data_IF_553043936405
#
_entry.id   IF_553043936405
#
_cell.length_a   1.000
_cell.length_b   1.000
_cell.length_c   1.000
_cell.angle_alpha   90.00
_cell.angle_beta   90.00
_cell.angle_gamma   90.00
#
_symmetry.space_group_name_H-M   'P 1'
#
loop_
_entity.id
_entity.type
_entity.pdbx_description
1 polymer ?
#
# COMPACT_ATOMS: atom_id res chain seq x y z
N UNK A 1 13.19 -18.08 -14.41
CA UNK A 1 13.74 -17.96 -13.66
C UNK A 1 12.06 -17.47 -12.77
N UNK A 2 12.53 -18.11 -11.25
CA UNK A 2 11.73 -17.80 -10.42
C UNK A 2 11.90 -16.36 -9.31
N UNK A 3 11.01 -16.17 -9.32
CA UNK A 3 10.85 -14.40 -7.93
C UNK A 3 10.47 -14.81 -6.85
N UNK A 4 11.64 -14.26 -5.67
CA UNK A 4 11.06 -14.22 -4.34
C UNK A 4 10.74 -12.57 -4.18
N UNK A 5 9.84 -12.31 -3.54
CA UNK A 5 9.64 -10.36 -3.21
C UNK A 5 8.79 -10.19 -1.63
N UNK A 6 9.00 -9.16 -0.98
CA UNK A 6 8.31 -8.76 -0.34
C UNK A 6 7.49 -8.14 0.04
N UNK A 7 6.72 -8.31 0.29
CA UNK A 7 5.39 -7.34 0.32
C UNK A 7 5.01 -7.13 1.73
N UNK A 8 5.70 -5.67 1.76
CA UNK A 8 5.78 -4.57 2.57
C UNK A 8 4.49 -3.85 3.21
N UNK A 9 3.40 -4.44 4.33
CA UNK A 9 2.34 -4.01 4.74
C UNK A 9 1.09 -4.60 3.65
N UNK A 10 1.27 -5.79 3.86
CA UNK A 10 0.32 -7.05 2.94
C UNK A 10 -1.28 -7.11 3.85
N UNK A 11 -1.50 -6.84 4.79
CA UNK A 11 -2.63 -6.98 5.41
C UNK A 11 -3.03 -8.32 5.34
N UNK A 12 -4.37 -8.54 5.06
CA UNK A 12 -4.81 -9.88 4.81
C UNK A 12 -3.88 -10.83 3.54
N UNK A 13 -3.20 -10.06 2.62
CA UNK A 13 -2.59 -11.03 2.13
C UNK A 13 -3.47 -10.92 0.35
N UNK A 14 -4.23 -10.32 -0.03
CA UNK A 14 -5.57 -10.50 -0.97
C UNK A 14 -4.37 -10.83 -2.31
N UNK A 15 -3.17 -9.01 -2.33
CA UNK A 15 -2.78 -9.12 -3.31
C UNK A 15 -1.62 -10.30 -3.39
N UNK A 16 -0.87 -10.67 -2.84
CA UNK A 16 0.21 -11.95 -2.82
C UNK A 16 -0.59 -13.04 -2.97
N UNK A 17 -1.79 -13.27 -2.41
CA UNK A 17 -2.36 -14.77 -3.33
C UNK A 17 -2.98 -14.46 -4.56
N UNK A 18 -3.08 -13.44 -4.98
CA UNK A 18 -3.72 -13.00 -6.28
C UNK A 18 -2.49 -13.24 -7.21
N UNK A 19 -1.54 -12.56 -6.84
CA UNK A 19 -0.22 -12.84 -8.15
C UNK A 19 0.23 -14.06 -7.89
N UNK A 20 0.76 -15.26 -6.69
CA UNK A 20 1.13 -16.17 -6.11
C UNK A 20 0.12 -17.63 -7.31
N UNK A 21 -1.39 -17.02 -7.45
CA UNK A 21 -2.21 -17.80 -8.47
C UNK A 21 -1.69 -17.37 -9.93
N UNK A 22 -0.91 -16.66 -10.36
CA UNK A 22 -0.43 -16.44 -12.06
C UNK A 22 0.92 -17.39 -11.79
N UNK A 23 1.39 -18.14 -10.75
CA UNK A 23 2.77 -18.89 -11.53
C UNK A 23 3.32 -19.32 -10.40
N UNK A 24 3.48 -20.67 -10.18
CA UNK A 24 3.78 -21.36 -8.76
C UNK A 24 5.09 -21.14 -8.57
N UNK A 25 5.69 -20.37 -9.63
CA UNK A 25 7.36 -19.95 -9.14
C UNK A 25 7.58 -18.69 -8.33
N UNK A 26 6.86 -17.80 -8.25
CA UNK A 26 6.15 -16.79 -7.46
C UNK A 26 6.29 -17.01 -5.82
N UNK A 27 7.42 -16.70 -5.43
CA UNK A 27 7.23 -16.50 -3.59
C UNK A 27 6.95 -15.20 -2.70
N UNK A 28 6.40 -15.41 -2.02
CA UNK A 28 6.16 -14.14 -0.99
C UNK A 28 6.40 -14.07 -0.11
N UNK A 29 7.39 -13.26 0.91
CA UNK A 29 7.38 -12.75 2.48
C UNK A 29 6.39 -11.89 2.34
N UNK A 30 4.83 -11.97 3.02
CA UNK A 30 4.11 -11.34 3.56
C UNK A 30 4.28 -10.05 5.05
N UNK A 31 4.82 -9.17 5.03
CA UNK A 31 4.96 -8.48 6.72
C UNK A 31 3.76 -7.50 6.61
N UNK A 32 3.59 -7.38 8.10
CA UNK A 32 2.61 -7.03 8.57
C UNK A 32 2.52 -6.75 10.09
N UNK A 33 1.81 -5.56 10.22
CA UNK A 33 2.18 -5.36 11.96
C UNK A 33 1.11 -5.72 12.59
N UNK A 34 -0.46 -6.05 12.06
CA UNK A 34 -1.43 -6.26 12.84
C UNK A 34 -1.60 -7.72 12.77
N UNK A 35 -1.21 -8.69 13.73
CA UNK A 35 -1.75 -9.84 13.90
C UNK A 35 -2.98 -10.57 13.55
N UNK A 36 -3.57 -10.02 13.72
CA UNK A 36 -5.31 -10.32 13.00
C UNK A 36 -5.52 -10.14 11.69
N UNK A 37 -4.57 -9.38 10.97
CA UNK A 37 -4.41 -9.44 9.58
C UNK A 37 -3.43 -10.71 8.85
N UNK A 38 -2.16 -10.41 9.39
CA UNK A 38 -1.51 -11.76 9.57
C UNK A 38 -1.73 -13.62 9.92
N UNK A 39 -3.06 -13.50 10.59
CA UNK A 39 -3.30 -14.73 10.64
C UNK A 39 -4.68 -15.08 9.74
N UNK A 40 -5.45 -13.98 9.31
CA UNK A 40 -6.10 -13.98 8.06
C UNK A 40 -5.52 -14.13 6.87
N UNK A 41 -4.46 -13.54 6.70
CA UNK A 41 -3.31 -13.73 5.62
C UNK A 41 -3.11 -15.39 5.73
N UNK A 42 -2.64 -15.92 7.06
CA UNK A 42 -2.29 -17.30 6.55
C UNK A 42 -3.19 -18.40 6.78
N UNK A 43 -4.21 -18.01 7.36
CA UNK A 43 -6.08 -18.88 6.85
C UNK A 43 -6.01 -19.10 5.26
N UNK A 44 -6.42 -18.13 5.43
CA UNK A 44 -6.51 -17.75 3.52
C UNK A 44 -5.58 -18.12 2.76
N UNK A 45 -4.51 -18.28 2.66
CA UNK A 45 -3.64 -18.58 1.71
C UNK A 45 -3.19 -20.48 1.82
N UNK A 46 -3.65 -20.74 3.23
CA UNK A 46 -3.74 -22.81 3.39
C UNK A 46 -4.81 -22.59 3.11
N UNK A 47 -6.11 -22.15 2.97
CA UNK A 47 -7.27 -22.79 2.19
C UNK A 47 -6.96 -22.87 0.68
N UNK A 48 -6.62 -21.71 -0.02
CA UNK A 48 -6.58 -21.22 -1.37
C UNK A 48 -5.12 -22.28 -1.92
N UNK A 49 -4.00 -23.35 -1.07
CA UNK A 49 -3.23 -24.76 -1.54
C UNK A 49 -1.94 -23.38 -1.87
N UNK A 50 -1.84 -22.13 -1.03
CA UNK A 50 -0.89 -21.12 -1.53
C UNK A 50 0.15 -20.95 -0.24
N UNK A 51 0.14 -22.30 0.16
CA UNK A 51 0.90 -22.04 1.48
C UNK A 51 2.73 -22.55 1.56
N UNK A 52 2.46 -22.96 0.69
CA UNK A 52 3.84 -23.34 -0.32
C UNK A 52 4.80 -21.96 -0.90
N UNK A 53 3.85 -21.01 -1.42
CA UNK A 53 4.36 -19.92 -1.92
C UNK A 53 4.16 -18.74 -0.76
N UNK A 54 3.70 -18.76 -0.01
CA UNK A 54 3.14 -17.50 0.72
C UNK A 54 3.81 -17.75 2.30
N UNK A 55 4.80 -16.97 2.48
CA UNK A 55 4.92 -16.73 4.14
C UNK A 55 4.93 -15.99 4.77
N UNK A 56 4.03 -15.52 6.07
CA UNK A 56 3.57 -14.60 6.69
C UNK A 56 4.13 -14.78 7.63
N UNK A 57 4.26 -13.36 8.14
CA UNK A 57 5.38 -13.06 8.96
C UNK A 57 5.09 -11.51 9.86
N UNK A 58 4.37 -11.47 10.69
CA UNK A 58 4.21 -10.09 11.63
C UNK A 58 5.53 -9.68 11.95
N UNK A 59 5.49 -8.38 11.83
CA UNK A 59 5.94 -7.41 12.52
C UNK A 59 6.16 -5.90 11.16
N UNK A 60 7.06 -5.13 11.92
CA UNK A 60 7.10 -3.84 11.08
C UNK A 60 8.37 -4.25 9.89
N UNK A 61 7.85 -3.10 8.61
CA UNK A 61 8.37 -3.24 7.56
C UNK A 61 9.81 -2.53 7.90
N UNK A 62 9.78 -1.62 8.80
CA UNK A 62 11.37 -0.52 9.37
C UNK A 62 12.27 -1.16 9.79
N UNK A 63 12.07 -2.68 10.23
CA UNK A 63 12.63 -3.20 11.33
C UNK A 63 12.72 -5.09 10.57
N UNK A 64 13.33 -4.93 9.95
CA UNK A 64 12.72 -6.62 9.38
C UNK A 64 13.99 -7.57 9.86
N UNK A 65 13.76 -8.64 9.59
CA UNK A 65 14.81 -9.78 10.17
C UNK A 65 16.33 -9.41 9.55
N UNK A 66 16.90 -9.64 10.61
CA UNK A 66 18.66 -9.08 10.17
C UNK A 66 19.06 -9.97 9.15
N UNK A 67 18.44 -11.09 8.92
CA UNK A 67 18.45 -12.62 7.77
C UNK A 67 18.65 -12.14 6.32
N UNK A 68 17.82 -11.22 5.98
CA UNK A 68 17.02 -11.08 5.06
C UNK A 68 17.83 -9.98 4.29
N UNK A 69 19.38 -10.02 4.45
CA UNK A 69 20.00 -8.79 3.31
C UNK A 69 20.19 -9.97 2.01
N UNK A 70 20.22 -8.68 0.90
CA UNK A 70 20.28 -9.33 -0.04
C UNK A 70 19.20 -11.04 -0.43
N UNK A 71 18.53 -10.60 0.05
CA UNK A 71 17.28 -12.07 -0.03
C UNK A 71 16.32 -12.27 -1.07
N UNK A 72 15.88 -10.98 -1.39
CA UNK A 72 14.76 -10.82 -2.24
C UNK A 72 14.89 -10.19 -3.79
N UNK A 73 14.24 -10.59 -4.64
CA UNK A 73 14.21 -9.78 -6.17
C UNK A 73 13.82 -8.96 -5.89
N UNK A 74 13.14 -8.49 -5.16
CA UNK A 74 12.48 -6.92 -5.35
C UNK A 74 11.11 -6.93 -4.08
N UNK A 75 10.62 -5.85 -3.89
CA UNK A 75 10.31 -5.05 -2.42
C UNK A 75 8.66 -4.75 -3.23
N UNK A 76 7.43 -4.91 -2.97
CA UNK A 76 5.97 -4.36 -3.17
C UNK A 76 5.74 -3.67 -1.83
N UNK A 77 4.63 -2.64 -2.09
CA UNK A 77 4.11 -1.95 -0.70
C UNK A 77 2.69 -1.56 -1.70
N UNK A 78 1.56 -1.65 -1.21
CA UNK A 78 0.41 -1.45 -1.65
C UNK A 78 0.21 -0.21 -0.64
N UNK A 79 -0.58 0.62 -0.69
CA UNK A 79 -1.08 2.21 0.39
C UNK A 79 -0.89 1.65 1.58
N UNK A 80 0.66 1.24 2.29
CA UNK A 80 0.86 1.17 3.56
C UNK A 80 2.26 2.07 4.09
N UNK A 81 3.13 2.09 2.98
CA UNK A 81 3.89 3.56 3.50
C UNK A 81 3.67 4.64 4.13
N UNK A 82 2.48 5.03 3.53
CA UNK A 82 1.60 6.36 5.02
C UNK A 82 1.28 6.15 5.90
N UNK A 83 1.87 4.81 6.42
CA UNK A 83 1.75 5.13 7.82
C UNK A 83 2.89 4.53 8.58
N UNK A 84 3.86 4.32 7.79
CA UNK A 84 5.47 3.98 7.96
C UNK A 84 6.07 5.42 9.34
N UNK A 85 6.62 4.87 9.91
CA UNK A 85 6.81 6.60 11.25
C UNK A 85 7.97 6.98 10.92
N UNK A 86 9.15 5.89 10.34
CA UNK A 86 10.33 7.06 9.61
C UNK A 86 10.32 6.02 8.00
N UNK A 87 9.93 7.14 7.24
CA UNK A 87 9.74 6.95 5.68
C UNK A 87 11.14 6.07 5.16
N UNK A 88 12.05 6.71 5.39
CA UNK A 88 13.71 6.90 5.03
C UNK A 88 14.21 5.11 5.57
N UNK A 89 13.74 5.27 6.64
CA UNK A 89 14.37 3.46 7.23
C UNK A 89 13.47 2.49 6.53
N UNK A 90 12.43 2.72 6.33
CA UNK A 90 11.16 1.91 5.72
C UNK A 90 11.82 1.48 4.25
N UNK A 91 12.33 2.77 3.83
CA UNK A 91 12.95 2.54 2.00
C UNK A 91 14.35 2.22 2.02
N UNK A 92 15.26 2.05 3.34
CA UNK A 92 16.56 1.78 3.86
C UNK A 92 16.29 0.38 4.07
N UNK A 93 15.41 -0.11 4.48
CA UNK A 93 15.22 -1.68 4.93
C UNK A 93 15.04 -2.60 3.38
N UNK A 94 14.07 -2.15 2.90
CA UNK A 94 13.95 -2.50 1.37
C UNK A 94 14.77 -2.52 0.69
N UNK A 95 15.74 -1.74 0.62
CA UNK A 95 17.31 -1.50 -0.39
C UNK A 95 18.33 -2.74 0.22
N UNK A 96 18.10 -3.04 1.47
CA UNK A 96 19.53 -3.55 2.72
C UNK A 96 18.75 -5.04 1.90
N UNK A 97 17.33 -5.64 2.13
CA UNK A 97 16.56 -6.73 1.68
C UNK A 97 16.86 -7.08 0.28
N UNK A 98 16.41 -6.32 -0.58
CA UNK A 98 16.75 -6.71 -2.14
C UNK A 98 17.76 -7.02 -2.63
N UNK A 99 18.00 -7.60 -3.42
CA UNK A 99 19.27 -7.84 -4.29
C UNK A 99 19.69 -7.15 -5.25
N UNK A 100 20.91 -7.16 -5.38
CA UNK A 100 21.83 -6.20 -6.34
C UNK A 100 20.86 -6.33 -7.79
N UNK A 101 20.69 -5.13 -8.65
CA UNK A 101 19.52 -5.35 -9.62
C UNK A 101 17.78 -5.95 -9.51
N UNK A 102 17.83 -5.67 -8.35
CA UNK A 102 16.39 -6.17 -7.53
C UNK A 102 15.20 -4.80 -7.60
N UNK A 103 14.29 -4.80 -7.51
CA UNK A 103 13.14 -3.69 -7.79
C UNK A 103 12.43 -3.16 -6.74
N UNK A 104 12.11 -2.21 -6.29
CA UNK A 104 10.70 -1.54 -5.52
C UNK A 104 10.06 -0.73 -6.12
N UNK A 105 8.70 -1.13 -5.88
CA UNK A 105 7.59 -0.83 -6.10
C UNK A 105 6.36 -0.24 -5.08
N UNK A 106 6.36 1.03 -4.92
CA UNK A 106 5.14 1.01 -4.11
C UNK A 106 4.21 2.37 -4.43
N UNK A 107 3.13 1.88 -4.08
CA UNK A 107 2.25 2.41 -4.50
C UNK A 107 1.22 3.18 -3.25
N UNK A 108 0.98 4.16 -3.17
CA UNK A 108 0.90 5.06 -1.91
C UNK A 108 -0.37 6.54 -2.02
N UNK A 109 -0.86 6.78 -0.90
CA UNK A 109 -1.19 7.79 -1.08
C UNK A 109 0.08 8.81 -0.40
N UNK A 110 -0.19 10.09 -1.21
CA UNK A 110 1.17 11.26 -0.76
C UNK A 110 0.05 12.48 -0.78
N UNK A 111 0.92 13.48 -0.40
CA UNK A 111 0.89 14.93 -0.19
C UNK A 111 0.74 15.87 -1.48
N UNK A 112 -0.24 16.31 -1.73
CA UNK A 112 -0.41 16.96 -2.90
C UNK A 112 0.10 18.24 -2.86
N UNK A 113 0.03 18.93 -4.35
CA UNK A 113 0.32 20.81 -4.06
C UNK A 113 -1.22 21.20 -4.54
N UNK A 114 -2.03 21.00 -4.37
CA UNK A 114 -3.38 21.62 -4.08
C UNK A 114 -3.47 23.01 -3.45
N UNK A 115 -4.25 23.83 -4.19
CA UNK A 115 -4.48 25.01 -3.02
C UNK A 115 -5.69 24.98 -2.00
N UNK A 116 -5.72 25.38 -1.29
CA UNK A 116 -6.93 25.57 0.13
C UNK A 116 -7.42 23.96 0.46
N UNK A 117 -6.39 23.48 0.86
CA UNK A 117 -6.75 22.04 1.50
C UNK A 117 -6.11 22.57 2.65
N UNK A 118 -5.27 22.93 3.57
CA UNK A 118 -4.51 22.60 4.33
C UNK A 118 -5.71 22.32 5.51
N UNK A 119 -6.56 22.57 6.01
CA UNK A 119 -7.78 21.93 7.04
C UNK A 119 -8.32 20.50 7.03
N UNK A 120 -8.27 20.50 5.30
CA UNK A 120 -8.72 19.56 5.08
C UNK A 120 -7.72 18.04 5.28
N UNK A 121 -6.54 18.54 5.02
CA UNK A 121 -5.45 17.70 5.30
C UNK A 121 -5.13 17.40 7.14
N UNK A 122 -5.15 18.16 7.49
CA UNK A 122 -4.90 18.28 8.65
C UNK A 122 -5.90 17.52 9.62
N UNK A 123 -7.27 17.68 9.44
CA UNK A 123 -7.88 16.76 9.72
C UNK A 123 -7.66 15.08 9.45
N UNK A 124 -7.31 14.70 7.49
CA UNK A 124 -6.94 13.67 7.55
C UNK A 124 -6.03 13.36 7.77
N UNK A 125 -4.86 13.27 8.32
CA UNK A 125 -3.14 13.48 9.18
C UNK A 125 -3.94 12.99 10.82
N UNK A 126 -4.39 13.42 11.18
CA UNK A 126 -5.00 13.39 12.67
C UNK A 126 -6.03 11.98 12.36
N UNK A 127 -6.52 12.18 11.70
CA UNK A 127 -7.70 10.80 11.69
C UNK A 127 -7.25 9.97 11.25
N UNK A 128 -6.53 9.60 10.21
CA UNK A 128 -5.61 8.23 10.10
C UNK A 128 -4.27 8.27 10.62
N UNK A 129 -4.10 9.00 12.11
CA UNK A 129 -2.64 8.73 12.67
C UNK A 129 -1.51 8.47 11.67
N UNK A 130 -1.39 9.59 10.71
CA UNK A 130 -0.41 9.62 9.59
C UNK A 130 0.96 10.48 10.24
N UNK A 131 2.07 10.32 10.22
CA UNK A 131 3.34 10.92 11.31
C UNK A 131 4.15 11.45 10.48
N UNK A 132 4.31 11.34 9.04
CA UNK A 132 4.95 12.04 8.08
C UNK A 132 3.92 11.87 6.76
N UNK A 133 3.20 13.33 6.30
CA UNK A 133 2.61 13.32 5.39
C UNK A 133 3.84 14.17 4.20
N UNK A 134 4.18 13.37 3.17
CA UNK A 134 5.15 13.45 2.71
C UNK A 134 4.56 13.62 1.04
N UNK A 135 5.46 14.57 0.46
CA UNK A 135 4.68 14.74 -1.16
C UNK A 135 5.19 13.43 -1.60
N UNK A 136 5.09 13.16 -3.44
CA UNK A 136 5.53 12.29 -3.93
C UNK A 136 7.25 12.69 -4.47
N UNK A 137 7.47 14.05 -4.09
CA UNK A 137 9.01 14.41 -4.33
C UNK A 137 10.03 13.95 -2.94
N UNK A 138 8.77 13.90 -2.29
CA UNK A 138 10.34 13.66 -1.05
C UNK A 138 9.76 12.48 -0.80
N UNK A 139 9.29 11.33 -0.68
CA UNK A 139 9.88 9.90 -0.95
C UNK A 139 10.45 9.72 -2.26
N UNK A 140 10.17 10.07 -3.10
CA UNK A 140 11.48 9.75 -4.42
C UNK A 140 12.76 10.17 -3.72
N UNK A 141 12.51 11.47 -2.97
CA UNK A 141 13.84 12.09 -2.32
C UNK A 141 14.64 10.54 -1.44
N UNK A 142 13.95 10.39 -0.53
CA UNK A 142 14.71 9.22 0.94
C UNK A 142 14.72 8.23 0.31
N UNK A 143 14.07 7.52 -0.86
CA UNK A 143 14.29 6.76 -1.54
C UNK A 143 15.74 6.56 -2.10
N UNK A 144 16.25 7.65 -3.01
CA UNK A 144 17.03 8.16 -3.60
C UNK A 144 18.29 7.71 -2.84
N UNK A 145 18.05 8.80 -1.66
CA UNK A 145 18.81 8.84 0.04
C UNK A 145 19.14 7.70 0.28
N UNK A 146 18.06 6.96 0.60
CA UNK A 146 18.33 5.03 1.32
C UNK A 146 19.21 4.16 0.20
N UNK A 147 19.30 4.95 -1.16
CA UNK A 147 20.16 3.82 -1.84
C UNK A 147 19.99 3.39 -3.13
N UNK A 148 18.69 3.78 -3.37
CA UNK A 148 17.62 3.41 -4.79
C UNK A 148 18.15 3.70 -5.90
N UNK A 149 18.62 3.53 -6.74
CA UNK A 149 18.94 4.41 -8.55
C UNK A 149 17.28 4.15 -8.96
N UNK A 150 17.39 5.17 -10.22
CA UNK A 150 16.47 5.58 -11.60
C UNK A 150 14.86 5.31 -10.81
N UNK A 151 14.82 5.82 -9.59
CA UNK A 151 13.90 6.14 -8.63
C UNK A 151 13.05 7.59 -9.34
N UNK A 152 11.65 7.00 -9.88
CA UNK A 152 10.62 7.06 -10.25
C UNK A 152 9.28 7.63 -9.79
N UNK A 153 8.30 8.74 -10.00
CA UNK A 153 7.13 8.47 -9.14
C UNK A 153 5.85 9.28 -10.95
N UNK A 154 4.98 7.50 -10.62
CA UNK A 154 4.41 7.36 -12.14
C UNK A 154 2.88 7.91 -11.24
N UNK A 155 2.30 9.01 -11.66
CA UNK A 155 1.35 9.90 -10.91
C UNK A 155 0.15 8.91 -11.95
N UNK A 156 -0.90 8.12 -10.44
CA UNK A 156 -1.73 7.61 -10.82
C UNK A 156 -3.83 8.02 -10.63
N UNK A 157 -3.33 9.29 -10.19
CA UNK A 157 -4.38 10.06 -9.40
C UNK A 157 -5.49 10.19 -10.36
N UNK A 158 -5.62 9.85 -11.38
CA UNK A 158 -6.86 9.84 -12.44
C UNK A 158 -7.17 8.11 -12.54
N UNK A 159 -6.68 7.47 -11.79
CA UNK A 159 -6.91 5.86 -12.06
C UNK A 159 -7.19 5.52 -10.36
N UNK A 160 -6.70 5.96 -9.57
CA UNK A 160 -7.89 5.99 -8.08
C UNK A 160 -8.86 6.83 -8.18
N UNK A 161 -9.15 7.86 -8.67
CA UNK A 161 -10.47 8.66 -8.99
C UNK A 161 -11.53 8.01 -9.79
N UNK A 162 -11.00 7.19 -10.72
CA UNK A 162 -11.73 6.29 -10.67
C UNK A 162 -12.22 4.98 -10.45
N UNK A 163 -11.19 4.28 -9.82
CA UNK A 163 -11.78 3.58 -8.38
C UNK A 163 -12.35 3.95 -7.13
N UNK A 164 -12.25 5.03 -6.92
CA UNK A 164 -13.03 5.75 -5.66
C UNK A 164 -14.71 6.02 -6.38
N UNK A 165 -14.94 6.98 -7.57
CA UNK A 165 -15.84 6.56 -8.03
C UNK A 165 -16.97 5.30 -8.25
N UNK A 166 -16.01 3.94 -8.54
CA UNK A 166 -16.66 2.92 -8.55
C UNK A 166 -17.08 2.65 -7.30
N UNK A 167 -16.00 2.23 -6.53
CA UNK A 167 -16.93 2.28 -5.48
C UNK A 167 -17.67 2.97 -4.24
N UNK A 168 -18.45 4.54 -4.65
CA UNK A 168 -19.06 5.50 -4.34
C UNK A 168 -20.41 4.73 -5.30
N UNK A 169 -20.31 4.47 -7.02
CA UNK A 169 -21.42 3.99 -7.34
C UNK A 169 -21.65 2.95 -6.20
N UNK A 170 -21.09 1.66 -6.10
CA UNK A 170 -21.60 0.64 -5.29
C UNK A 170 -22.26 0.87 -4.12
N UNK A 171 -21.53 1.59 -3.39
CA UNK A 171 -22.03 1.92 -1.92
C UNK A 171 -23.77 2.52 -1.99
N UNK A 172 -24.01 3.60 -3.51
CA UNK A 172 -25.18 4.35 -3.82
C UNK A 172 -26.14 3.10 -4.35
N UNK A 173 -26.03 1.85 -4.94
CA UNK A 173 -26.38 1.29 -5.39
C UNK A 173 -26.90 0.06 -4.50
N UNK A 174 -26.25 0.18 -3.22
CA UNK A 174 -26.60 -1.15 -2.08
C UNK A 174 -27.16 -0.34 -1.31
N UNK A 175 -27.56 1.27 -0.96
CA UNK A 175 -28.37 1.83 -0.03
C UNK A 175 -29.86 2.21 -0.72
N UNK A 176 -29.91 2.43 -1.97
CA UNK A 176 -31.01 2.11 -2.51
C UNK A 176 -31.58 1.11 -2.85
N UNK A 177 -30.88 -0.11 -2.86
CA UNK A 177 -31.39 -1.37 -2.99
C UNK A 177 -32.26 -2.34 -2.14
N UNK A 178 -31.80 -1.50 -0.50
CA UNK A 178 -32.21 -1.61 0.71
C UNK A 178 -31.42 -3.39 1.00
N UNK A 179 -30.56 -3.45 0.23
CA UNK A 179 -29.82 -5.09 0.48
C UNK A 179 -28.45 -5.19 1.38
N UNK A 180 -27.98 -4.78 2.42
CA UNK A 180 -26.95 -4.08 2.79
C UNK A 180 -26.16 -5.36 3.25
N UNK A 181 -26.46 -6.62 2.89
CA UNK A 181 -25.22 -8.09 3.11
C UNK A 181 -24.78 -8.17 4.41
N UNK A 182 -25.45 -7.78 5.44
CA UNK A 182 -25.13 -7.77 6.96
C UNK A 182 -24.10 -6.37 6.97
N UNK A 183 -24.17 -5.95 6.32
CA UNK A 183 -23.51 -4.43 6.36
C UNK A 183 -24.15 -3.66 7.57
N UNK A 184 -23.20 -2.71 8.15
CA UNK A 184 -24.06 -1.69 8.67
C UNK A 184 -24.30 -0.43 7.79
N UNK A 185 -25.50 0.52 7.77
CA UNK A 185 -26.11 1.68 7.25
C UNK A 185 -25.61 2.70 7.87
N UNK A 186 -25.48 3.06 8.91
CA UNK A 186 -24.80 3.99 9.70
C UNK A 186 -23.14 4.21 8.59
N UNK A 187 -22.52 3.13 8.82
CA UNK A 187 -21.53 2.79 8.45
C UNK A 187 -20.94 3.00 6.80
N UNK A 188 -21.67 2.51 6.20
CA UNK A 188 -22.25 2.94 4.34
C UNK A 188 -22.36 4.28 4.30
N UNK A 189 -23.10 5.12 5.14
CA UNK A 189 -23.64 6.74 5.12
C UNK A 189 -22.22 7.21 5.11
N UNK A 190 -21.43 6.98 6.73
CA UNK A 190 -20.28 7.80 6.47
C UNK A 190 -19.01 7.30 5.60
N UNK A 191 -19.09 6.16 5.02
CA UNK A 191 -18.11 5.86 3.89
C UNK A 191 -18.52 6.64 2.88
N UNK A 192 -19.95 6.72 2.40
CA UNK A 192 -19.83 7.42 1.45
C UNK A 192 -19.58 8.65 1.27
N UNK A 193 -20.23 9.61 2.54
CA UNK A 193 -19.81 10.96 2.68
C UNK A 193 -17.93 11.34 2.81
N UNK A 194 -17.28 10.40 3.25
CA UNK A 194 -15.97 10.59 3.08
C UNK A 194 -15.22 10.28 1.78
N UNK A 195 -15.88 9.35 0.62
CA UNK A 195 -15.48 9.14 -0.68
C UNK A 195 -16.13 10.30 -1.12
N UNK A 196 -16.79 11.08 -1.06
CA UNK A 196 -17.71 12.05 -2.06
C UNK A 196 -16.25 13.32 -1.49
N UNK A 197 -16.16 13.69 -0.10
CA UNK A 197 -14.95 14.63 -0.23
C UNK A 197 -13.46 13.96 -0.62
N UNK A 198 -13.42 12.79 -0.93
CA UNK A 198 -11.78 12.32 -1.22
C UNK A 198 -11.79 12.28 -2.56
N UNK A 199 -13.32 12.50 -3.54
CA UNK A 199 -12.85 12.39 -4.96
C UNK A 199 -13.04 14.05 -4.97
N UNK A 200 -13.23 14.97 -4.44
CA UNK A 200 -13.27 16.19 -4.72
C UNK A 200 -12.16 17.09 -4.47
N UNK A 201 -10.99 16.33 -3.14
CA UNK A 201 -10.08 16.18 -3.15
C UNK A 201 -8.84 15.94 -3.89
N UNK A 202 -9.40 15.03 -4.72
CA UNK A 202 -8.56 14.35 -5.90
C UNK A 202 -8.58 15.38 -6.72
N UNK A 203 -9.56 15.78 -7.13
CA UNK A 203 -9.93 17.01 -7.94
C UNK A 203 -9.05 18.55 -8.13
N UNK A 204 -9.29 18.49 -7.03
CA UNK A 204 -8.22 20.04 -6.59
C UNK A 204 -6.85 19.46 -6.57
N UNK A 205 -6.12 18.21 -6.67
CA UNK A 205 -5.09 17.79 -6.27
C UNK A 205 -4.23 18.21 -4.87
N UNK A 206 -5.72 17.80 -3.88
CA UNK A 206 -4.86 18.11 -2.49
C UNK A 206 -4.04 16.83 -1.81
N UNK A 207 -4.28 15.69 -2.75
CA UNK A 207 -3.07 14.45 -2.25
C UNK A 207 -2.67 14.32 -3.92
N UNK A 208 -2.22 13.00 -3.92
CA UNK A 208 -1.76 12.16 -5.09
C UNK A 208 -2.17 10.85 -4.98
N UNK A 209 -1.98 10.38 -5.67
CA UNK A 209 -1.78 8.54 -5.60
C UNK A 209 -0.99 7.95 -6.76
N UNK A 210 -0.15 7.24 -6.33
CA UNK A 210 0.99 7.16 -8.01
C UNK A 210 1.61 5.74 -7.12
N UNK A 211 2.59 5.76 -7.54
CA UNK A 211 3.05 4.06 -7.87
C UNK A 211 5.03 5.10 -8.08
N UNK A 212 6.18 5.07 -6.89
CA UNK A 212 7.10 5.19 -6.44
C UNK A 212 8.07 3.87 -7.56
N UNK A 213 8.86 3.90 -7.96
CA UNK A 213 9.27 2.50 -8.66
C UNK A 213 11.13 2.98 -8.28
N UNK A 214 11.96 2.09 -8.63
CA UNK A 214 13.31 2.32 -7.97
C UNK A 214 14.17 0.70 -8.53
N UNK A 215 15.59 1.05 -8.94
CA UNK A 215 16.34 -0.41 -8.91
C UNK A 215 17.22 -0.55 -7.87
N UNK A 216 17.84 -1.48 -7.48
CA UNK A 216 18.98 -1.57 -6.79
C UNK A 216 20.06 -1.70 -7.58
N UNK A 217 21.31 -0.94 -7.43
CA UNK A 217 22.78 -0.84 -8.05
C UNK A 217 22.59 -1.87 -7.84
#
# INVERSE_FOLDING_TARGET
KGVNYLDMGAGAGAAARWICKQNKKIHVTCIDVCPKQSGENRSLSDEEGLGSQIDVVQGSYERLNSDYSNYFDGCMSQDAFIHAFVKHQAFSEALRVTKGGGWLLISDLMRGDGKDGDEEMEIFVKEHNITDWATPNDCCQMARDAGWAEVRFIDCTAEINVSLHGLLKQIKTMMESGKFDGRNLQLLKTHRARLSSRIGQADRGIFKWGIISGRKP
#
